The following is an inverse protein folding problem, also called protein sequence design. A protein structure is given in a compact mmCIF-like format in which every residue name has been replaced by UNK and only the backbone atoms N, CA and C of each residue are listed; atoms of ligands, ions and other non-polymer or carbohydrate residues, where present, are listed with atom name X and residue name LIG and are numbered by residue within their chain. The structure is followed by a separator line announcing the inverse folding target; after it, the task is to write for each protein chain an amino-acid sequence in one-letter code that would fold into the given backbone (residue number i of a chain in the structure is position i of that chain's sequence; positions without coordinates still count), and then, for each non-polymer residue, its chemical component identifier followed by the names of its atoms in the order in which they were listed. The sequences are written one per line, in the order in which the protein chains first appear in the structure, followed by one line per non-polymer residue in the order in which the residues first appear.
data_IF_949901508458
#
_entry.id   IF_949901508458
#
_cell.length_a   1.000
_cell.length_b   1.000
_cell.length_c   1.000
_cell.angle_alpha   90.00
_cell.angle_beta   90.00
_cell.angle_gamma   90.00
#
_symmetry.space_group_name_H-M   'P 1'
#
loop_
_entity.id
_entity.type
_entity.pdbx_description
1 polymer ?
#
# COMPACT_ATOMS: atom_id res chain seq x y z
N UNK A 1 34.03 0.44 58.20
CA UNK A 1 33.66 -0.86 58.31
C UNK A 1 33.69 -0.94 59.80
N UNK A 2 33.33 -1.73 60.42
CA UNK A 2 32.42 -2.84 60.44
C UNK A 2 31.41 -2.55 61.09
N UNK A 3 30.16 -3.62 60.41
CA UNK A 3 29.48 -4.62 60.01
C UNK A 3 28.04 -5.19 61.20
N UNK A 4 27.19 -5.54 61.02
CA UNK A 4 26.30 -6.53 61.23
C UNK A 4 24.51 -5.82 62.15
N UNK A 5 23.40 -5.92 60.87
CA UNK A 5 22.77 -7.20 60.99
C UNK A 5 21.85 -7.12 62.42
N UNK A 6 20.04 -6.82 61.46
CA UNK A 6 19.45 -7.99 62.28
C UNK A 6 18.09 -7.77 61.00
N UNK A 7 17.59 -9.10 60.92
CA UNK A 7 16.59 -9.06 60.51
C UNK A 7 15.15 -9.18 61.08
N UNK A 8 13.90 -8.31 60.01
CA UNK A 8 12.73 -9.13 60.48
C UNK A 8 11.79 -9.43 59.21
N UNK A 9 10.75 -10.77 58.88
CA UNK A 9 10.95 -11.11 57.82
C UNK A 9 9.20 -11.03 58.42
N UNK A 10 7.91 -11.28 57.11
CA UNK A 10 6.66 -11.25 57.38
C UNK A 10 6.14 -10.25 56.13
N UNK A 11 5.17 -10.74 55.39
CA UNK A 11 4.71 -12.06 54.64
C UNK A 11 3.63 -11.54 53.07
N UNK A 12 3.36 -12.24 51.96
CA UNK A 12 3.60 -11.95 50.59
C UNK A 12 2.26 -11.25 49.88
N UNK A 13 2.10 -10.69 48.68
CA UNK A 13 1.13 -10.80 48.23
C UNK A 13 1.04 -9.76 48.33
N UNK A 14 1.35 -8.46 47.10
CA UNK A 14 0.16 -7.59 46.04
C UNK A 14 1.07 -7.78 45.02
N UNK A 15 1.75 -8.25 44.24
CA UNK A 15 2.20 -7.13 43.24
C UNK A 15 1.04 -7.04 42.23
N UNK A 16 0.52 -6.12 42.05
CA UNK A 16 -0.52 -5.46 40.71
C UNK A 16 0.12 -5.70 39.26
N UNK A 17 -1.03 -6.50 38.54
CA UNK A 17 -0.85 -6.93 37.82
C UNK A 17 -0.74 -5.47 37.06
N UNK A 18 0.26 -4.82 36.79
CA UNK A 18 0.53 -3.62 35.84
C UNK A 18 0.73 -4.28 34.54
N UNK A 19 -0.49 -4.81 33.62
CA UNK A 19 -0.13 -5.11 32.35
C UNK A 19 0.46 -3.87 31.51
N UNK A 20 1.84 -4.08 31.56
CA UNK A 20 2.60 -3.51 30.80
C UNK A 20 2.27 -3.79 29.08
N UNK A 21 1.29 -3.47 28.78
CA UNK A 21 1.18 -2.92 26.96
C UNK A 21 2.82 -3.45 26.65
N UNK A 22 2.83 -4.39 26.06
CA UNK A 22 4.21 -4.57 25.22
C UNK A 22 4.38 -3.04 23.93
N UNK A 23 5.50 -1.91 24.75
CA UNK A 23 5.62 -1.12 24.02
C UNK A 23 6.33 -1.76 23.13
N UNK A 24 5.92 -1.73 21.91
CA UNK A 24 6.62 -2.24 20.48
C UNK A 24 7.25 -1.16 20.36
N UNK A 25 9.65 -1.37 19.91
CA UNK A 25 10.33 -0.32 19.67
C UNK A 25 9.07 0.29 18.34
N UNK A 26 8.97 1.92 18.58
CA UNK A 26 9.00 2.52 16.97
C UNK A 26 9.96 2.09 15.87
N UNK A 27 10.94 1.70 16.28
CA UNK A 27 12.04 1.25 14.99
C UNK A 27 11.65 0.14 14.46
N UNK A 28 10.87 -0.55 14.83
CA UNK A 28 10.24 -2.00 14.12
C UNK A 28 9.14 -1.57 13.26
N UNK A 29 8.25 -0.87 13.55
CA UNK A 29 7.08 -0.18 12.74
C UNK A 29 7.49 -0.44 12.03
N UNK A 30 8.75 1.09 11.50
CA UNK A 30 8.89 2.03 10.82
C UNK A 30 10.06 0.89 9.93
N UNK A 31 10.88 0.10 9.70
CA UNK A 31 11.31 -0.55 9.09
C UNK A 31 10.17 -1.91 8.43
N UNK A 32 9.44 -2.71 9.43
CA UNK A 32 8.00 -3.49 9.10
C UNK A 32 7.08 -2.26 7.52
N UNK A 33 7.03 -1.05 8.25
CA UNK A 33 6.10 -0.26 7.14
C UNK A 33 7.13 -0.09 5.91
N UNK A 34 8.71 0.18 5.87
CA UNK A 34 9.56 0.26 5.12
C UNK A 34 9.48 -0.70 3.77
N UNK A 35 9.38 -2.02 4.68
CA UNK A 35 9.41 -3.67 3.67
C UNK A 35 7.97 -3.94 3.12
N UNK A 36 6.98 -3.49 3.75
CA UNK A 36 5.96 -3.52 3.09
C UNK A 36 5.51 -2.45 1.90
N UNK A 37 5.96 -1.36 2.06
CA UNK A 37 6.31 -0.43 0.82
C UNK A 37 6.96 -1.07 -0.27
N UNK A 38 8.23 -1.36 0.04
CA UNK A 38 9.17 -2.49 -0.91
C UNK A 38 8.35 -3.57 -1.68
N UNK A 39 7.23 -4.53 -1.00
CA UNK A 39 6.26 -5.48 -1.36
C UNK A 39 5.63 -4.53 -2.57
N UNK A 40 4.73 -3.59 -2.08
CA UNK A 40 4.27 -3.45 -3.25
C UNK A 40 4.65 -2.56 -4.78
N UNK A 41 6.11 -2.02 -3.68
CA UNK A 41 6.68 -1.45 -5.33
C UNK A 41 7.35 -2.98 -6.17
N UNK A 42 7.65 -3.94 -5.63
CA UNK A 42 7.72 -4.48 -6.48
C UNK A 42 7.13 -5.44 -7.36
N UNK A 43 5.81 -5.89 -6.67
CA UNK A 43 4.48 -6.33 -7.16
C UNK A 43 4.17 -5.13 -8.43
N UNK A 44 4.11 -3.59 -8.00
CA UNK A 44 3.70 -2.52 -9.08
C UNK A 44 4.82 -2.34 -10.27
N UNK A 45 6.12 -2.80 -10.03
CA UNK A 45 7.05 -2.53 -10.99
C UNK A 45 7.42 -4.26 -11.72
N UNK A 46 6.44 -4.66 -11.56
CA UNK A 46 6.27 -6.10 -12.35
C UNK A 46 5.23 -6.23 -13.31
N UNK A 47 3.84 -5.72 -12.60
CA UNK A 47 2.56 -5.60 -13.05
C UNK A 47 2.05 -4.25 -13.97
N UNK A 48 2.78 -3.22 -13.42
CA UNK A 48 2.56 -1.64 -14.46
C UNK A 48 3.54 -1.57 -15.40
N UNK A 49 4.41 -2.25 -15.97
CA UNK A 49 4.90 -2.37 -17.48
C UNK A 49 3.98 -3.03 -18.19
N UNK A 50 3.23 -3.89 -18.03
CA UNK A 50 2.62 -4.30 -19.16
C UNK A 50 1.27 -3.55 -19.31
N UNK A 51 0.81 -2.82 -18.25
CA UNK A 51 -0.44 -2.26 -18.11
C UNK A 51 -0.18 -0.96 -19.33
N UNK A 52 1.30 -0.04 -18.63
CA UNK A 52 1.50 0.72 -19.16
C UNK A 52 2.03 0.79 -20.99
N UNK A 53 2.10 -0.83 -20.93
CA UNK A 53 2.88 -0.81 -22.55
C UNK A 53 1.22 -0.46 -23.53
N UNK A 54 0.43 -0.74 -22.66
CA UNK A 54 -1.07 -1.02 -23.36
C UNK A 54 -1.31 0.20 -23.54
N UNK A 55 -0.97 1.05 -22.79
CA UNK A 55 -1.18 3.05 -22.82
C UNK A 55 -0.60 3.46 -23.69
N UNK A 56 1.19 2.78 -24.47
CA UNK A 56 2.08 3.21 -25.36
C UNK A 56 2.86 4.32 -24.35
N UNK A 57 3.03 4.09 -22.61
CA UNK A 57 3.46 4.94 -22.15
C UNK A 57 4.77 4.06 -20.91
N UNK A 58 6.27 4.84 -20.86
CA UNK A 58 7.13 3.90 -20.14
C UNK A 58 6.66 4.44 -18.42
N UNK A 59 7.25 3.18 -18.40
CA UNK A 59 7.15 3.38 -16.06
C UNK A 59 8.12 4.29 -15.54
N UNK A 60 8.88 5.11 -15.86
CA UNK A 60 10.11 6.31 -16.04
C UNK A 60 8.56 7.32 -16.02
N UNK A 61 7.40 7.77 -16.70
CA UNK A 61 6.49 8.71 -16.58
C UNK A 61 5.96 8.80 -15.25
N UNK A 62 5.61 7.79 -14.84
CA UNK A 62 4.48 7.58 -13.74
C UNK A 62 5.22 7.23 -12.05
N UNK A 63 6.36 6.61 -12.65
CA UNK A 63 7.22 6.17 -11.50
C UNK A 63 7.22 7.13 -10.18
N UNK A 64 7.43 8.73 -10.12
CA UNK A 64 7.51 9.12 -9.10
C UNK A 64 6.04 9.44 -8.78
N UNK A 65 5.23 9.75 -9.45
CA UNK A 65 3.66 9.80 -8.83
C UNK A 65 3.24 8.81 -8.19
N UNK A 66 3.45 7.61 -8.73
CA UNK A 66 3.33 6.08 -7.90
C UNK A 66 3.73 6.27 -6.65
N UNK A 67 5.37 6.75 -6.63
CA UNK A 67 6.28 6.34 -5.51
C UNK A 67 5.61 7.40 -4.42
N UNK A 68 4.72 8.81 -4.77
CA UNK A 68 3.78 9.56 -4.20
C UNK A 68 2.70 9.02 -3.55
N UNK A 69 2.02 8.41 -4.04
CA UNK A 69 0.84 7.54 -4.06
C UNK A 69 1.12 6.32 -2.71
N UNK A 70 2.45 5.74 -3.28
CA UNK A 70 2.20 4.32 -2.34
C UNK A 70 3.17 5.09 -1.03
N UNK A 71 3.52 5.84 -0.47
CA UNK A 71 4.06 6.67 0.51
C UNK A 71 2.55 7.53 1.19
N UNK A 72 1.50 7.59 0.61
CA UNK A 72 0.28 8.07 1.33
C UNK A 72 -0.43 6.83 2.26
N UNK A 73 0.13 5.57 1.39
CA UNK A 73 -0.46 4.47 2.05
C UNK A 73 -0.43 3.88 3.23
N UNK A 74 -0.98 4.00 4.45
CA UNK A 74 -0.63 3.36 5.89
C UNK A 74 -0.98 2.25 5.61
N UNK A 75 -0.05 1.38 4.78
CA UNK A 75 0.08 0.00 4.54
C UNK A 75 0.37 -1.42 5.94
N UNK A 76 -0.73 -2.01 6.32
CA UNK A 76 -0.72 -3.11 7.23
C UNK A 76 -0.41 -4.46 6.60
N UNK A 77 -0.12 -5.27 7.52
CA UNK A 77 0.13 -6.74 7.49
C UNK A 77 -0.91 -7.54 6.14
N UNK A 78 -1.84 -7.25 6.49
CA UNK A 78 -3.25 -7.48 5.82
C UNK A 78 -3.21 -7.06 4.63
N UNK A 79 -3.12 -5.87 3.97
CA UNK A 79 -2.68 -4.79 3.06
C UNK A 79 -1.92 -5.27 2.51
N UNK A 80 -1.03 -6.43 2.47
CA UNK A 80 0.22 -6.54 1.68
C UNK A 80 0.61 -8.41 1.23
N UNK A 81 -1.09 -8.94 1.97
CA UNK A 81 -1.05 -10.74 1.62
C UNK A 81 -2.07 -10.41 0.41
N UNK A 82 -2.28 -9.92 -0.11
CA UNK A 82 -3.25 -9.72 -1.62
C UNK A 82 -2.49 -10.76 -2.67
N UNK A 83 -3.49 -11.74 -2.97
CA UNK A 83 -3.27 -12.76 -4.30
C UNK A 83 -2.75 -12.02 -5.30
N UNK A 84 -1.97 -12.64 -6.00
CA UNK A 84 -1.25 -12.03 -7.91
C UNK A 84 -2.30 -11.96 -8.09
N UNK A 85 -3.53 -12.02 -8.13
CA UNK A 85 -4.79 -11.71 -9.36
C UNK A 85 -4.88 -10.73 -8.88
N UNK A 86 -5.02 -10.06 -7.33
CA UNK A 86 -5.77 -8.86 -6.79
C UNK A 86 -4.54 -7.88 -7.38
N UNK A 87 -3.07 -8.02 -7.31
CA UNK A 87 -2.74 -6.80 -7.83
C UNK A 87 -2.68 -6.29 -8.98
N UNK A 88 -2.95 -7.09 -9.95
CA UNK A 88 -3.63 -6.21 -11.07
C UNK A 88 -4.68 -5.19 -11.27
N UNK A 89 -5.53 -5.83 -10.18
CA UNK A 89 -7.08 -4.78 -9.75
C UNK A 89 -6.43 -3.51 -8.98
N UNK A 90 -5.51 -3.43 -7.93
CA UNK A 90 -4.86 -2.82 -7.28
C UNK A 90 -4.25 -1.67 -8.46
N UNK A 91 -3.25 -2.37 -9.22
CA UNK A 91 -2.59 -1.76 -9.85
C UNK A 91 -3.47 -1.05 -11.29
N UNK A 92 -4.44 -1.34 -11.36
CA UNK A 92 -5.38 -0.64 -12.79
C UNK A 92 -6.04 0.20 -11.44
N UNK A 93 -6.70 0.37 -10.51
CA UNK A 93 -7.20 1.03 -9.49
C UNK A 93 -6.21 2.16 -9.58
N UNK A 94 -5.36 2.01 -8.91
CA UNK A 94 -3.85 3.07 -8.73
C UNK A 94 -3.67 3.86 -9.50
N UNK A 95 -3.50 3.54 -11.14
CA UNK A 95 -3.48 3.79 -12.72
C UNK A 95 -4.81 4.70 -13.00
N UNK A 96 -5.76 4.73 -12.63
CA UNK A 96 -7.02 5.76 -12.34
C UNK A 96 -6.94 6.86 -11.38
N UNK A 97 -6.38 6.13 -10.11
CA UNK A 97 -6.14 7.23 -9.04
C UNK A 97 -5.13 8.26 -9.79
N UNK A 98 -3.78 7.92 -10.45
CA UNK A 98 -2.75 8.55 -10.88
C UNK A 98 -3.13 9.41 -12.18
N UNK A 99 -4.04 9.03 -13.00
CA UNK A 99 -4.59 9.67 -14.15
C UNK A 99 -5.10 11.32 -13.50
N UNK A 100 -5.33 11.05 -12.30
CA UNK A 100 -6.10 12.50 -11.67
C UNK A 100 -5.09 13.38 -11.21
N UNK A 101 -4.06 13.13 -11.46
CA UNK A 101 -2.44 13.79 -11.08
C UNK A 101 -1.67 13.96 -11.83
N UNK A 102 -1.53 13.03 -13.01
CA UNK A 102 -0.88 12.58 -14.20
C UNK A 102 -1.51 12.80 -15.79
N UNK A 103 -1.25 14.17 -15.83
CA UNK A 103 -1.78 14.41 -17.58
C UNK A 103 -1.51 13.52 -18.65
N UNK A 104 -0.23 13.39 -19.09
CA UNK A 104 0.07 12.22 -19.42
C UNK A 104 -1.00 11.06 -19.57
N UNK A 105 -0.96 10.53 -18.25
CA UNK A 105 -1.34 9.48 -17.88
C UNK A 105 -2.65 9.30 -18.25
N UNK A 106 -3.59 10.62 -17.77
CA UNK A 106 -5.12 10.60 -18.52
C UNK A 106 -5.18 10.86 -19.95
N UNK A 107 -4.31 11.52 -20.54
CA UNK A 107 -4.25 11.64 -22.32
C UNK A 107 -4.52 10.56 -22.60
N UNK A 108 -3.39 9.35 -22.19
CA UNK A 108 -3.01 7.77 -22.59
C UNK A 108 -4.59 7.18 -22.35
N UNK A 109 -4.94 7.23 -21.00
CA UNK A 109 -6.44 6.50 -20.38
C UNK A 109 -7.66 7.08 -21.80
N UNK A 110 -7.62 8.22 -22.19
CA UNK A 110 -8.91 8.65 -23.05
C UNK A 110 -8.72 8.85 -24.34
N UNK A 111 -7.31 8.38 -24.87
CA UNK A 111 -7.02 7.95 -26.00
C UNK A 111 -7.85 7.05 -26.63
N UNK A 112 -8.18 6.91 -27.60
CA UNK A 112 -9.50 5.96 -28.28
C UNK A 112 -8.68 4.73 -28.36
N UNK A 113 -7.35 4.46 -28.84
CA UNK A 113 -6.96 3.29 -29.46
C UNK A 113 -6.30 2.31 -28.14
N UNK A 114 -5.72 2.99 -26.91
CA UNK A 114 -5.13 2.28 -25.78
C UNK A 114 -6.56 2.73 -24.88
N UNK A 115 -7.26 3.42 -25.05
CA UNK A 115 -9.00 2.79 -24.40
C UNK A 115 -9.31 1.64 -24.30
N UNK A 116 -9.81 1.69 -25.64
CA UNK A 116 -10.13 0.04 -26.09
C UNK A 116 -9.35 -1.10 -25.80
N UNK A 117 -8.27 -0.92 -25.91
CA UNK A 117 -7.11 -2.14 -25.41
C UNK A 117 -7.44 -2.30 -23.71
N UNK A 118 -7.07 -1.05 -22.91
CA UNK A 118 -7.09 -1.05 -22.08
C UNK A 118 -8.53 -1.66 -21.19
N UNK A 119 -9.72 -1.12 -21.21
CA UNK A 119 -10.93 -1.67 -21.61
C UNK A 119 -10.94 -2.90 -21.41
N UNK A 120 -10.55 -4.11 -22.46
CA UNK A 120 -10.77 -4.99 -22.33
C UNK A 120 -9.39 -6.00 -21.42
N UNK A 121 -8.48 -5.50 -21.38
CA UNK A 121 -7.61 -5.72 -20.32
C UNK A 121 -8.20 -5.96 -18.67
N UNK A 122 -9.27 -4.55 -18.46
CA UNK A 122 -10.05 -4.55 -17.69
C UNK A 122 -10.99 -5.42 -17.09
N UNK A 123 -11.30 -6.27 -18.43
CA UNK A 123 -12.61 -6.91 -18.41
C UNK A 123 -12.15 -8.20 -18.12
N UNK A 124 -11.11 -8.75 -19.31
CA UNK A 124 -10.17 -9.73 -19.16
C UNK A 124 -9.72 -10.20 -17.10
N UNK A 125 -9.64 -8.80 -16.83
CA UNK A 125 -9.30 -9.47 -15.18
C UNK A 125 -10.63 -8.98 -14.70
N UNK A 126 -11.89 -8.55 -15.01
CA UNK A 126 -13.12 -9.34 -14.00
C UNK A 126 -13.65 -7.53 -13.88
N UNK A 127 -12.68 -6.23 -14.20
CA UNK A 127 -13.04 -5.24 -14.02
C UNK A 127 -13.39 -4.21 -15.47
N UNK A 128 -14.42 -3.32 -15.04
CA UNK A 128 -14.99 -2.25 -15.84
C UNK A 128 -14.23 -1.06 -15.45
N UNK A 129 -13.68 -0.41 -16.49
CA UNK A 129 -13.08 0.89 -16.67
C UNK A 129 -14.18 1.96 -15.77
N UNK A 130 -15.40 2.17 -16.06
CA UNK A 130 -16.14 2.88 -16.00
C UNK A 130 -16.81 2.73 -14.05
N UNK A 131 -16.78 1.28 -14.10
CA UNK A 131 -17.13 1.04 -12.18
C UNK A 131 -15.74 1.52 -11.38
N UNK A 132 -14.47 1.12 -11.89
CA UNK A 132 -13.46 1.65 -11.03
C UNK A 132 -13.20 3.40 -11.47
N UNK A 133 -13.65 4.22 -12.28
CA UNK A 133 -13.71 5.53 -12.41
C UNK A 133 -14.18 5.73 -11.53
N UNK A 134 -15.75 5.06 -11.05
CA UNK A 134 -16.84 5.88 -9.99
C UNK A 134 -16.27 5.53 -8.88
N UNK A 135 -15.81 4.38 -8.53
CA UNK A 135 -14.84 4.12 -7.44
C UNK A 135 -13.46 5.05 -6.66
N UNK A 136 -13.20 5.50 -7.81
CA UNK A 136 -12.29 6.22 -7.81
C UNK A 136 -12.67 7.71 -7.34
N UNK A 137 -13.51 8.08 -8.27
CA UNK A 137 -13.76 9.32 -7.79
C UNK A 137 -15.37 9.78 -6.30
N UNK A 138 -15.48 8.42 -6.43
CA UNK A 138 -16.21 8.69 -4.79
C UNK A 138 -15.12 8.84 -3.51
N UNK A 139 -14.20 7.56 -3.92
CA UNK A 139 -13.08 7.76 -3.22
C UNK A 139 -12.45 9.35 -2.87
N UNK A 140 -12.07 9.86 -4.43
CA UNK A 140 -11.57 11.26 -4.14
C UNK A 140 -12.73 12.14 -3.98
N UNK A 141 -13.95 12.23 -3.78
CA UNK A 141 -14.93 13.04 -3.20
C UNK A 141 -14.97 14.05 -4.45
N UNK A 142 -15.08 13.44 -5.62
CA UNK A 142 -14.98 14.62 -6.96
C UNK A 142 -16.24 14.63 -7.55
#
# INVERSE_FOLDING_TARGET
VPSKKEKQAEDPNTIDSSEREPILPLVDSHAQNAHRRRIVFNWLRKVLPDILDILYMDLSEVSSYLTELILTFRLSAENITFRLETWAHIAAGMLVMLSRKCPPLNTAIMMEESRRRFSIFLEDNGLSLQNLTYVVDDLLGS
#
